data_IF_493942441709
#
_entry.id   IF_493942441709
#
_cell.length_a   1.000
_cell.length_b   1.000
_cell.length_c   1.000
_cell.angle_alpha   90.00
_cell.angle_beta   90.00
_cell.angle_gamma   90.00
#
_symmetry.space_group_name_H-M   'P 1'
#
loop_
_entity.id
_entity.type
_entity.pdbx_description
1 polymer ?
#
# COMPACT_ATOMS: atom_id res chain seq x y z
N UNK A 1 -17.73 12.06 1.56
CA UNK A 1 -17.88 11.14 2.53
C UNK A 1 -17.05 9.60 2.12
N UNK A 2 -16.16 9.55 2.31
CA UNK A 2 -15.69 7.72 2.18
C UNK A 2 -16.96 6.97 3.12
N UNK A 3 -17.30 5.78 2.47
CA UNK A 3 -18.06 5.26 2.98
C UNK A 3 -17.09 4.16 3.75
N UNK A 4 -18.01 3.55 4.87
CA UNK A 4 -17.56 2.50 6.08
C UNK A 4 -16.92 1.07 5.22
N UNK A 5 -17.49 1.22 4.42
CA UNK A 5 -17.62 -0.26 3.34
C UNK A 5 -16.00 -0.29 2.92
N UNK A 6 -15.73 1.50 2.18
CA UNK A 6 -14.58 1.65 1.38
C UNK A 6 -13.56 1.75 2.31
N UNK A 7 -13.25 2.03 3.11
CA UNK A 7 -12.53 2.48 4.52
C UNK A 7 -11.96 1.15 4.95
N UNK A 8 -12.77 -0.03 5.57
CA UNK A 8 -12.87 -1.38 5.68
C UNK A 8 -12.08 -1.99 4.58
N UNK A 9 -12.44 -1.85 3.56
CA UNK A 9 -11.77 -2.41 2.43
C UNK A 9 -9.92 -2.21 2.01
N UNK A 10 -10.06 -0.73 2.47
CA UNK A 10 -8.54 -0.36 2.02
C UNK A 10 -8.40 -0.47 3.16
N UNK A 11 -8.49 -0.42 4.34
CA UNK A 11 -7.57 -1.05 5.84
C UNK A 11 -7.30 -2.53 5.30
N UNK A 12 -8.23 -3.19 5.07
CA UNK A 12 -8.02 -4.90 4.84
C UNK A 12 -6.54 -5.26 3.56
N UNK A 13 -6.72 -4.28 2.02
CA UNK A 13 -5.84 -4.10 1.65
C UNK A 13 -4.26 -3.69 1.93
N UNK A 14 -4.80 -2.76 2.95
CA UNK A 14 -2.93 -2.80 3.91
C UNK A 14 -3.00 -3.66 3.97
N UNK A 15 -3.66 -4.67 4.71
CA UNK A 15 -3.65 -5.89 5.90
C UNK A 15 -2.76 -7.13 5.32
N UNK A 16 -3.49 -6.90 3.56
CA UNK A 16 -3.02 -8.01 2.53
C UNK A 16 -1.64 -7.73 1.95
N UNK A 17 -0.67 -6.11 1.95
CA UNK A 17 0.47 -6.12 1.71
C UNK A 17 1.67 -7.06 2.02
N UNK A 18 2.40 -7.74 0.96
CA UNK A 18 2.96 -8.61 1.30
C UNK A 18 2.62 -10.29 1.26
N UNK A 19 1.34 -10.07 1.25
CA UNK A 19 0.75 -11.44 1.25
C UNK A 19 0.03 -11.85 -0.02
N UNK A 20 -0.84 -10.95 -0.45
CA UNK A 20 -1.33 -11.27 -1.89
C UNK A 20 -0.02 -10.63 -3.05
N UNK A 21 -0.12 -11.27 -4.29
CA UNK A 21 0.22 -10.79 -5.28
C UNK A 21 0.29 -9.62 -5.72
N UNK A 22 1.92 -8.41 -6.03
CA UNK A 22 1.64 -7.52 -6.12
C UNK A 22 0.58 -6.96 -7.34
N UNK A 23 1.06 -7.65 -8.57
CA UNK A 23 -0.09 -7.38 -9.74
C UNK A 23 -1.45 -7.69 -9.10
N UNK A 24 -2.12 -8.25 -8.42
CA UNK A 24 -3.32 -8.27 -8.22
C UNK A 24 -3.42 -7.03 -7.23
N UNK A 25 -2.59 -6.95 -6.02
CA UNK A 25 -2.91 -6.00 -5.33
C UNK A 25 -3.32 -4.47 -5.51
N UNK A 26 -2.39 -4.53 -6.21
CA UNK A 26 -2.20 -2.64 -6.97
C UNK A 26 -3.51 -2.72 -8.05
N UNK A 27 -4.25 -3.74 -8.49
CA UNK A 27 -5.31 -3.95 -9.12
C UNK A 27 -6.76 -4.06 -7.97
N UNK A 28 -6.56 -4.61 -7.06
CA UNK A 28 -7.81 -4.45 -5.96
C UNK A 28 -8.05 -2.59 -5.42
N UNK A 29 -6.29 -2.14 -5.56
CA UNK A 29 -6.71 -1.03 -5.12
C UNK A 29 -6.95 0.15 -5.98
N UNK A 30 -6.67 -0.10 -7.25
CA UNK A 30 -7.39 0.61 -8.13
C UNK A 30 -8.71 0.72 -8.25
N UNK A 31 -9.00 -0.18 -8.32
CA UNK A 31 -11.06 -0.69 -8.23
C UNK A 31 -11.42 0.14 -6.95
N UNK A 32 -10.95 -0.21 -5.89
CA UNK A 32 -11.62 0.55 -4.70
C UNK A 32 -11.18 1.73 -4.93
N UNK A 33 -10.03 2.64 -5.45
CA UNK A 33 -9.92 3.97 -5.97
C UNK A 33 -11.29 4.21 -6.82
N UNK A 34 -11.65 3.49 -7.64
CA UNK A 34 -12.82 3.69 -8.78
C UNK A 34 -14.06 3.48 -8.22
N UNK A 35 -13.94 3.21 -7.04
CA UNK A 35 -16.09 2.47 -6.26
C UNK A 35 -15.97 1.71 -6.78
N UNK A 36 -15.09 0.61 -7.72
CA UNK A 36 -15.76 -0.79 -8.58
C UNK A 36 -15.89 -1.99 -7.13
N UNK A 37 -16.76 -1.36 -6.05
CA UNK A 37 -16.75 -2.40 -4.84
C UNK A 37 -17.45 -3.78 -5.30
N UNK A 38 -18.40 -3.41 -6.14
CA UNK A 38 -18.97 -4.85 -6.65
C UNK A 38 -17.77 -5.63 -7.42
N UNK A 39 -16.94 -5.62 -8.41
CA UNK A 39 -16.02 -6.14 -8.55
C UNK A 39 -14.96 -6.54 -7.59
N UNK A 40 -14.54 -5.73 -6.91
CA UNK A 40 -13.85 -6.28 -5.66
C UNK A 40 -14.55 -7.95 -4.71
N UNK A 41 -15.96 -7.79 -4.77
CA UNK A 41 -16.50 -8.17 -4.00
C UNK A 41 -16.98 -9.55 -4.42
N UNK A 42 -16.63 -10.05 -6.00
CA UNK A 42 -16.28 -10.98 -6.78
C UNK A 42 -15.47 -11.91 -7.18
N UNK A 43 -14.18 -10.60 -6.44
CA UNK A 43 -13.23 -11.67 -7.21
C UNK A 43 -11.89 -11.20 -5.88
N UNK A 44 -12.03 -10.70 -4.77
CA UNK A 44 -10.66 -11.24 -3.75
C UNK A 44 -11.38 -11.81 -3.00
N UNK A 45 -12.43 -12.71 -2.64
CA UNK A 45 -12.49 -14.08 -1.82
C UNK A 45 -11.97 -15.42 -2.88
N UNK A 46 -12.19 -14.75 -3.79
CA UNK A 46 -11.28 -16.09 -4.65
C UNK A 46 -10.24 -15.76 -4.51
N UNK A 47 -9.60 -14.74 -4.60
CA UNK A 47 -8.04 -14.55 -4.50
C UNK A 47 -7.69 -15.02 -3.15
N UNK A 48 -8.29 -14.50 -2.04
CA UNK A 48 -7.79 -15.23 -0.78
C UNK A 48 -7.63 -17.21 -0.94
N UNK A 49 -8.54 -17.49 -1.39
CA UNK A 49 -8.59 -19.05 -1.50
C UNK A 49 -7.50 -19.82 -2.97
N UNK A 50 -7.78 -18.75 -3.81
CA UNK A 50 -6.42 -19.05 -4.62
C UNK A 50 -5.05 -19.25 -4.22
N UNK A 51 -4.69 -18.35 -3.25
CA UNK A 51 -3.50 -17.79 -2.66
C UNK A 51 -3.09 -18.35 -1.50
N UNK A 52 -4.20 -19.38 -1.08
CA UNK A 52 -4.51 -20.10 0.35
C UNK A 52 -3.94 -18.93 1.35
N UNK A 53 -4.48 -17.76 1.63
CA UNK A 53 -4.41 -16.85 2.63
C UNK A 53 -5.57 -16.70 3.21
N UNK A 54 -5.49 -16.95 4.28
CA UNK A 54 -6.72 -17.71 5.42
C UNK A 54 -6.29 -16.30 6.12
N UNK A 55 -7.31 -15.47 6.61
CA UNK A 55 -7.81 -13.78 6.96
C UNK A 55 -7.88 -14.41 8.65
N UNK A 56 -7.16 -13.94 9.96
CA UNK A 56 -7.11 -13.72 10.99
C UNK A 56 -8.88 -13.04 11.69
N UNK A 57 -9.54 -13.64 12.67
CA UNK A 57 -10.93 -12.94 12.77
C UNK A 57 -11.24 -11.10 12.51
N UNK A 58 -10.28 -10.71 12.81
CA UNK A 58 -10.29 -9.33 12.78
C UNK A 58 -10.06 -8.92 11.25
N UNK A 59 -9.04 -9.17 10.27
CA UNK A 59 -9.40 -9.01 8.96
C UNK A 59 -10.39 -9.52 8.09
N UNK A 60 -10.79 -10.71 8.89
CA UNK A 60 -12.34 -11.77 8.13
C UNK A 60 -13.50 -10.22 8.26
N UNK A 61 -13.19 -10.17 9.34
CA UNK A 61 -14.77 -8.62 9.88
C UNK A 61 -14.17 -7.67 9.07
N UNK A 62 -13.25 -7.40 8.51
CA UNK A 62 -13.08 -6.06 7.30
C UNK A 62 -13.52 -6.39 6.33
N UNK A 63 -13.01 -8.02 5.69
CA UNK A 63 -13.90 -8.38 4.62
C UNK A 63 -15.08 -8.71 4.17
N UNK A 64 -15.72 -9.02 5.43
CA UNK A 64 -17.34 -9.05 5.70
C UNK A 64 -17.89 -7.71 5.24
N UNK A 65 -17.33 -6.57 6.33
CA UNK A 65 -17.97 -5.11 6.37
C UNK A 65 -17.96 -4.65 5.27
N UNK A 66 -16.62 -4.65 3.97
CA UNK A 66 -16.45 -4.40 2.94
C UNK A 66 -16.94 -4.82 1.55
N UNK A 67 -17.05 -6.06 1.41
CA UNK A 67 -17.55 -6.67 0.19
C UNK A 67 -19.21 -7.57 0.69
N UNK A 68 -19.53 -7.60 1.58
CA UNK A 68 -20.81 -8.54 1.84
C UNK A 68 -21.81 -7.15 1.35
N UNK A 69 -21.63 -6.19 1.64
CA UNK A 69 -22.61 -4.88 0.71
C UNK A 69 -23.04 -5.55 -0.89
N UNK A 70 -21.86 -4.83 -0.91
CA UNK A 70 -21.81 -4.76 -2.66
C UNK A 70 -21.75 -6.35 -3.30
N UNK A 71 -22.24 -7.98 -2.88
CA UNK A 71 -22.83 -8.97 -3.26
C UNK A 71 -21.76 -10.05 -3.41
N UNK A 72 -20.81 -9.85 -2.51
CA UNK A 72 -19.62 -11.37 -2.33
C UNK A 72 -20.58 -12.65 -1.57
N UNK A 73 -19.81 -13.26 -2.30
CA UNK A 73 -20.51 -14.10 -2.21
C UNK A 73 -20.41 -15.35 -0.24
N UNK A 74 -21.33 -15.01 0.56
CA UNK A 74 -20.97 -15.50 1.56
C UNK A 74 -20.06 -17.01 1.99
N UNK A 75 -20.48 -17.83 1.04
CA UNK A 75 -19.38 -18.59 1.85
C UNK A 75 -18.15 -18.78 1.19
N UNK A 76 -17.94 -17.99 0.29
CA UNK A 76 -16.43 -17.72 -0.30
C UNK A 76 -15.79 -16.65 0.86
N UNK A 77 -16.48 -15.84 1.90
CA UNK A 77 -16.19 -14.98 2.33
C UNK A 77 -15.75 -15.74 3.79
N UNK A 78 -16.69 -17.07 4.10
CA UNK A 78 -16.49 -17.39 5.18
C UNK A 78 -15.59 -18.62 5.21
N UNK A 79 -15.19 -18.94 3.95
CA UNK A 79 -14.11 -19.53 3.70
C UNK A 79 -12.56 -19.56 4.03
N UNK A 80 -12.64 -17.94 3.63
CA UNK A 80 -11.27 -17.21 4.15
C UNK A 80 -11.07 -17.24 5.59
N UNK A 81 -11.72 -17.19 6.43
CA UNK A 81 -11.36 -17.67 7.82
C UNK A 81 -10.43 -18.41 8.31
N UNK A 82 -9.35 -18.29 8.88
CA UNK A 82 -7.91 -19.29 9.23
C UNK A 82 -7.11 -18.58 10.52
N UNK A 83 -6.29 -19.71 10.51
CA UNK A 83 -5.01 -18.96 10.81
C UNK A 83 -3.61 -18.16 9.94
N UNK A 84 -3.38 -16.86 9.77
CA UNK A 84 -2.16 -16.69 8.82
C UNK A 84 -1.35 -17.28 9.57
N UNK A 85 -0.64 -18.40 8.58
CA UNK A 85 0.56 -18.90 8.48
C UNK A 85 1.39 -18.09 7.88
N UNK A 86 1.46 -17.14 7.53
CA UNK A 86 2.87 -16.63 6.66
C UNK A 86 3.78 -16.10 7.12
N UNK A 87 4.70 -16.60 6.58
CA UNK A 87 6.17 -16.69 6.89
C UNK A 87 6.53 -15.46 7.48
N UNK A 88 6.97 -14.89 8.92
CA UNK A 88 7.75 -13.72 8.98
C UNK A 88 8.75 -13.49 8.57
N UNK A 89 9.00 -12.31 7.90
CA UNK A 89 10.77 -12.00 7.36
C UNK A 89 10.99 -12.45 6.20
N UNK A 90 9.34 -12.19 5.44
CA UNK A 90 9.40 -13.12 3.99
C UNK A 90 10.23 -11.78 2.70
N UNK A 91 10.19 -10.08 3.78
CA UNK A 91 10.79 -9.34 2.93
C UNK A 91 11.75 -8.61 4.23
N UNK A 92 12.34 -8.07 3.01
CA UNK A 92 13.76 -7.39 3.94
C UNK A 92 13.25 -5.88 3.00
N UNK A 93 13.49 -4.66 3.97
CA UNK A 93 13.31 -3.73 3.25
C UNK A 93 14.96 -2.48 3.65
N UNK A 94 15.45 -2.10 2.36
CA UNK A 94 16.40 -0.95 2.71
C UNK A 94 16.37 0.86 2.44
N UNK A 95 16.78 1.40 2.34
CA UNK A 95 16.93 2.99 2.14
C UNK A 95 17.77 3.02 0.80
N UNK A 96 18.73 2.33 0.36
CA UNK A 96 19.26 2.22 -0.47
C UNK A 96 18.81 1.67 -2.10
N UNK A 97 18.73 2.37 -2.83
CA UNK A 97 17.79 1.86 -4.30
C UNK A 97 19.20 1.05 -4.73
N UNK A 98 19.12 -0.34 -5.75
CA UNK A 98 19.77 -1.05 -6.72
C UNK A 98 20.43 -0.01 -7.19
N UNK A 99 21.42 -0.18 -7.92
CA UNK A 99 22.47 0.23 -8.69
C UNK A 99 21.74 0.41 -10.13
N UNK A 100 20.93 0.11 -10.59
CA UNK A 100 19.81 -0.63 -11.57
C UNK A 100 19.09 1.14 -11.55
N UNK A 101 18.79 1.10 -9.92
CA UNK A 101 17.63 2.66 -10.11
C UNK A 101 18.53 3.93 -9.85
N UNK A 102 19.75 3.73 -9.94
CA UNK A 102 20.69 5.13 -9.79
C UNK A 102 20.51 6.12 -10.48
N UNK A 103 19.76 5.97 -11.81
CA UNK A 103 19.42 7.01 -12.72
C UNK A 103 18.76 7.43 -11.85
N UNK A 104 18.59 9.13 -12.19
CA UNK A 104 17.60 10.46 -12.16
C UNK A 104 16.68 9.71 -11.39
N UNK A 105 15.71 9.82 -10.50
CA UNK A 105 14.76 9.30 -9.54
C UNK A 105 13.67 10.55 -10.14
N UNK A 106 12.98 10.22 -11.64
CA UNK A 106 11.73 11.01 -11.74
C UNK A 106 10.31 10.58 -11.27
N UNK A 107 10.41 9.51 -10.14
CA UNK A 107 8.80 8.48 -9.65
C UNK A 107 8.87 9.79 -8.26
N UNK A 108 10.74 9.95 -7.57
CA UNK A 108 10.12 10.49 -6.18
C UNK A 108 10.13 12.34 -6.66
N UNK A 109 10.53 13.04 -7.50
CA UNK A 109 10.44 14.06 -7.74
C UNK A 109 9.35 14.34 -8.50
N UNK A 110 8.34 13.23 -9.28
CA UNK A 110 6.92 13.64 -9.51
C UNK A 110 5.79 13.50 -8.95
N UNK A 111 6.20 12.56 -7.87
CA UNK A 111 5.37 11.88 -6.44
C UNK A 111 5.36 13.46 -5.96
N UNK A 112 6.78 13.65 -5.53
CA UNK A 112 6.61 14.88 -4.58
C UNK A 112 5.75 16.20 -5.29
N UNK A 113 6.42 16.35 -6.56
CA UNK A 113 5.25 17.45 -7.10
C UNK A 113 3.67 16.99 -7.27
N UNK A 114 3.33 15.68 -7.68
CA UNK A 114 1.76 15.61 -7.43
C UNK A 114 0.71 15.95 -6.15
N UNK A 115 2.03 15.74 -4.95
CA UNK A 115 1.58 16.24 -3.69
C UNK A 115 1.98 17.09 -3.26
N UNK A 116 2.22 18.08 -3.74
CA UNK A 116 3.06 19.57 -3.41
C UNK A 116 1.47 20.28 -3.26
N UNK A 117 0.82 20.83 -2.18
CA UNK A 117 -0.43 21.47 -1.85
C UNK A 117 -1.01 20.41 -1.58
N UNK A 118 -1.31 19.59 -1.29
CA UNK A 118 -2.27 18.65 -0.84
C UNK A 118 -2.16 18.65 0.78
N UNK A 119 -3.03 19.13 1.76
CA UNK A 119 -3.57 19.62 2.73
C UNK A 119 -3.13 18.26 3.72
N UNK A 120 -3.68 17.43 3.52
CA UNK A 120 -4.28 16.29 3.64
C UNK A 120 -3.04 15.31 3.72
N UNK A 121 -1.98 15.59 3.28
CA UNK A 121 -0.88 14.82 3.11
C UNK A 121 0.18 15.32 4.40
N UNK A 122 0.78 14.19 4.72
CA UNK A 122 1.69 14.70 5.64
C UNK A 122 3.10 13.89 5.15
N UNK A 123 3.47 13.00 5.62
CA UNK A 123 4.51 12.42 5.34
C UNK A 123 5.43 11.45 3.96
N UNK A 124 5.62 11.66 3.03
CA UNK A 124 5.77 10.73 2.01
C UNK A 124 7.29 10.57 2.09
N UNK A 125 7.31 8.49 2.39
CA UNK A 125 8.70 7.87 2.34
C UNK A 125 9.12 7.14 1.15
N UNK A 126 10.38 6.25 0.81
CA UNK A 126 10.11 5.53 0.17
C UNK A 126 11.19 4.65 0.70
N UNK A 127 11.08 3.29 0.11
CA UNK A 127 12.13 2.35 0.48
C UNK A 127 11.89 0.72 -0.61
N UNK A 128 12.82 0.61 -0.32
CA UNK A 128 13.07 -0.92 -1.49
C UNK A 128 13.25 -1.74 -1.10
N UNK A 129 11.95 -3.15 -1.16
CA UNK A 129 11.64 -3.93 -0.99
C UNK A 129 11.94 -5.20 -1.61
N UNK A 130 13.23 -6.10 -0.97
CA UNK A 130 13.48 -7.57 -1.67
C UNK A 130 12.79 -8.93 -0.61
N UNK A 131 12.37 -10.23 -1.73
CA UNK A 131 12.39 -10.94 -0.95
C UNK A 131 13.71 -12.01 -0.45
N UNK A 132 12.99 -12.41 0.51
CA UNK A 132 14.20 -12.85 1.19
C UNK A 132 14.68 -14.68 1.16
N UNK A 133 13.66 -15.00 -0.30
CA UNK A 133 13.54 -16.51 -1.07
C UNK A 133 15.09 -16.58 -2.13
N UNK A 134 16.12 -17.06 -1.90
CA UNK A 134 17.10 -17.02 -2.30
C UNK A 134 16.67 -17.37 -3.69
N UNK A 135 18.03 -16.50 -4.43
CA UNK A 135 17.21 -16.42 -6.06
C UNK A 135 16.43 -15.45 -6.83
N UNK A 136 15.57 -15.11 -5.60
CA UNK A 136 14.28 -14.16 -6.19
C UNK A 136 15.07 -13.00 -6.03
N UNK A 137 15.42 -12.18 -7.13
CA UNK A 137 15.87 -10.81 -7.88
C UNK A 137 14.65 -9.49 -7.68
N UNK A 138 13.56 -9.87 -7.19
CA UNK A 138 12.17 -9.34 -7.18
C UNK A 138 12.37 -8.10 -6.43
N UNK A 139 12.98 -7.09 -6.71
CA UNK A 139 13.17 -5.80 -6.04
C UNK A 139 12.31 -5.08 -6.61
N UNK A 140 11.61 -4.32 -5.48
CA UNK A 140 10.52 -3.51 -5.63
C UNK A 140 10.78 -2.05 -4.87
N UNK A 141 10.12 -0.26 -5.71
CA UNK A 141 9.78 0.61 -4.71
C UNK A 141 9.21 -0.08 -3.94
N UNK A 142 8.59 0.54 -2.49
CA UNK A 142 8.06 1.07 -2.04
C UNK A 142 7.78 2.02 -1.77
N UNK A 143 6.76 2.81 -2.18
CA UNK A 143 5.88 4.42 -1.42
C UNK A 143 4.98 4.77 -0.86
N UNK A 144 5.39 4.89 0.39
CA UNK A 144 4.79 5.07 1.97
C UNK A 144 4.05 6.78 2.03
N UNK A 145 2.67 6.70 1.98
CA UNK A 145 2.17 8.50 2.30
C UNK A 145 1.29 8.41 3.15
N UNK A 146 1.77 8.74 4.65
CA UNK A 146 1.00 9.31 5.19
C UNK A 146 -0.16 11.01 4.57
N UNK A 147 -1.34 10.14 5.08
CA UNK A 147 -2.80 10.99 4.68
C UNK A 147 -3.70 11.18 5.73
N UNK A 148 -4.14 12.44 5.84
CA UNK A 148 -5.26 12.54 6.54
C UNK A 148 -6.37 11.89 6.30
N UNK A 149 -6.86 11.75 5.22
CA UNK A 149 -7.96 11.29 4.53
C UNK A 149 -7.96 11.23 3.20
N UNK A 150 -9.09 10.43 2.29
CA UNK A 150 -9.10 10.29 0.67
C UNK A 150 -8.37 8.94 -0.05
N UNK A 151 -7.68 8.03 1.10
CA UNK A 151 -6.56 7.02 1.19
C UNK A 151 -6.79 6.39 -0.36
N UNK A 152 -8.20 5.52 -0.32
CA UNK A 152 -8.28 5.23 -1.40
C UNK A 152 -7.94 5.57 -2.81
N UNK A 153 -8.82 6.83 -2.80
CA UNK A 153 -8.58 7.29 -4.35
C UNK A 153 -7.25 8.31 -3.97
N UNK A 154 -6.51 8.65 -2.98
CA UNK A 154 -4.88 9.09 -3.06
C UNK A 154 -4.20 7.59 -3.86
N UNK A 155 -4.10 6.78 -3.16
CA UNK A 155 -3.55 5.50 -3.48
C UNK A 155 -3.74 5.37 -5.18
N UNK A 156 -4.73 5.52 -5.53
CA UNK A 156 -5.03 4.75 -7.16
C UNK A 156 -4.63 6.32 -8.08
N UNK A 157 -4.52 7.36 -7.81
CA UNK A 157 -4.12 8.17 -7.92
C UNK A 157 -2.56 8.15 -8.48
N UNK A 158 -1.56 7.93 -7.30
CA UNK A 158 -0.33 7.57 -7.20
C UNK A 158 0.08 6.49 -8.24
N UNK A 159 -0.78 5.38 -7.74
CA UNK A 159 -0.36 4.20 -8.64
C UNK A 159 -0.56 4.30 -10.27
N UNK A 160 -1.37 5.43 -10.73
CA UNK A 160 -1.69 5.87 -12.06
C UNK A 160 -0.24 6.26 -12.71
N UNK A 161 -0.05 7.34 -11.62
CA UNK A 161 0.88 7.89 -11.92
C UNK A 161 2.74 7.63 -12.30
N UNK A 162 2.70 6.08 -11.27
CA UNK A 162 4.00 5.85 -10.97
C UNK A 162 4.42 4.73 -12.42
N UNK A 163 2.80 4.50 -12.89
CA UNK A 163 2.74 3.47 -13.74
C UNK A 163 3.00 3.83 -15.08
N UNK A 164 2.61 5.69 -15.07
CA UNK A 164 2.92 6.25 -16.07
C UNK A 164 4.23 6.51 -16.50
N UNK A 165 5.16 6.45 -15.37
CA UNK A 165 6.73 6.05 -15.34
C UNK A 165 7.43 5.40 -15.61
N UNK A 166 6.72 4.06 -16.14
CA UNK A 166 7.19 2.71 -16.47
C UNK A 166 7.07 1.81 -15.18
N UNK A 167 6.49 1.99 -14.11
CA UNK A 167 6.44 1.25 -12.57
C UNK A 167 5.08 0.02 -13.25
N UNK A 168 5.27 -0.76 -14.01
CA UNK A 168 3.69 -1.84 -14.20
C UNK A 168 3.27 -2.26 -13.00
N UNK A 169 3.82 -2.26 -11.85
CA UNK A 169 3.31 -2.93 -10.76
C UNK A 169 3.86 -1.74 -9.16
N UNK A 170 3.17 -0.76 -9.34
CA UNK A 170 3.55 -0.06 -8.60
C UNK A 170 3.00 -0.22 -6.83
N UNK A 171 3.74 -0.24 -6.38
CA UNK A 171 3.34 -0.72 -4.85
C UNK A 171 3.23 0.54 -4.19
N UNK A 172 2.40 1.19 -3.92
CA UNK A 172 1.82 2.80 -3.30
C UNK A 172 1.13 2.33 -1.98
N UNK A 173 1.65 2.51 -0.74
CA UNK A 173 0.91 2.41 0.46
C UNK A 173 0.64 3.95 1.06
N UNK A 174 -0.67 4.03 1.38
CA UNK A 174 -1.25 5.50 1.65
C UNK A 174 -2.37 5.14 3.11
N UNK A 175 -1.49 5.19 4.29
CA UNK A 175 -0.88 4.86 5.20
C UNK A 175 -1.88 6.54 6.01
N UNK A 176 -3.10 5.98 7.13
CA UNK A 176 -3.68 6.79 8.25
C UNK A 176 -2.88 6.88 9.29
N UNK A 177 -2.79 7.61 9.60
CA UNK A 177 -1.39 8.55 10.92
C UNK A 177 -2.18 7.52 12.14
N UNK A 178 -3.11 7.22 12.65
CA UNK A 178 -3.41 6.89 13.77
C UNK A 178 -4.06 5.39 13.78
N UNK A 179 -3.91 4.80 12.63
CA UNK A 179 -4.15 3.16 12.27
C UNK A 179 -2.79 2.48 12.95
N UNK A 180 -3.20 1.18 13.68
CA UNK A 180 -1.80 -0.02 14.15
C UNK A 180 -1.66 -0.57 12.68
N UNK A 181 -0.53 -0.06 12.38
CA UNK A 181 0.28 -0.63 10.85
C UNK A 181 0.53 -1.87 11.36
N UNK A 182 0.36 -2.89 10.05
CA UNK A 182 1.03 -4.46 10.42
C UNK A 182 2.56 -4.30 10.20
N UNK A 183 2.98 -5.38 10.00
CA UNK A 183 4.32 -5.60 10.34
C UNK A 183 4.95 -5.25 8.88
N UNK A 184 4.33 -5.93 8.26
CA UNK A 184 5.21 -5.53 7.05
C UNK A 184 5.25 -3.62 6.56
N UNK A 185 4.38 -2.35 7.36
CA UNK A 185 4.58 -1.49 6.98
C UNK A 185 5.73 -1.20 8.39
N UNK A 186 5.41 -1.63 9.34
CA UNK A 186 5.80 -1.32 10.36
C UNK A 186 7.62 -0.74 9.76
N UNK A 187 7.98 -2.28 9.21
CA UNK A 187 9.61 -2.83 8.78
C UNK A 187 9.55 -1.59 7.71
N UNK A 188 8.74 -1.39 6.47
CA UNK A 188 8.77 -0.31 5.48
C UNK A 188 9.41 1.02 6.18
N UNK A 189 8.56 1.71 6.70
CA UNK A 189 8.65 2.92 7.55
C UNK A 189 10.50 2.81 8.04
N UNK A 190 10.45 1.45 8.98
CA UNK A 190 11.45 1.65 9.60
C UNK A 190 12.73 1.61 8.79
N UNK A 191 12.53 1.50 7.16
CA UNK A 191 13.98 1.23 6.72
C UNK A 191 13.89 2.06 5.42
N UNK A 192 13.02 2.90 5.55
CA UNK A 192 12.70 4.28 4.72
C UNK A 192 13.10 5.48 4.78
N UNK A 193 13.64 6.29 3.28
CA UNK A 193 14.12 7.33 3.15
C UNK A 193 13.03 8.38 3.30
N UNK A 194 12.79 10.16 3.72
CA UNK A 194 12.08 10.76 3.57
C UNK A 194 12.18 11.08 1.79
N UNK A 195 10.95 11.28 0.90
CA UNK A 195 10.96 12.13 -0.85
C UNK A 195 10.81 13.34 -0.10
N UNK A 196 11.20 14.26 -0.38
CA UNK A 196 11.15 15.90 -0.38
C UNK A 196 9.52 16.43 -1.59
N UNK A 197 9.00 16.91 -0.72
CA UNK A 197 7.53 17.45 -1.37
C UNK A 197 7.53 18.85 -1.76
N UNK A 198 8.71 19.62 -1.72
CA UNK A 198 8.86 20.56 -2.46
C UNK A 198 9.86 21.52 -1.32
N UNK A 199 9.40 22.57 -1.62
CA UNK A 199 10.98 24.05 -1.17
C UNK A 199 10.71 24.56 0.28
N UNK A 200 10.08 23.85 0.97
CA UNK A 200 10.17 23.91 2.61
C UNK A 200 10.52 23.20 3.71
N UNK A 201 11.69 22.83 3.51
CA UNK A 201 12.65 21.58 4.36
C UNK A 201 14.21 22.61 4.40
N UNK A 202 14.10 23.94 3.95
CA UNK A 202 15.18 24.79 4.36
C UNK A 202 15.20 25.47 5.13
N UNK A 203 14.27 24.89 6.20
CA UNK A 203 14.61 26.09 7.89
C UNK A 203 15.87 25.54 8.43
N UNK A 204 17.07 25.60 8.10
CA UNK A 204 17.97 25.92 9.09
C UNK A 204 17.93 26.68 10.41
N UNK A 205 17.81 26.31 11.16
CA UNK A 205 18.13 27.07 12.90
C UNK A 205 19.30 27.88 12.23
N UNK A 206 18.67 29.32 11.96
CA UNK A 206 19.64 30.63 12.61
C UNK A 206 20.09 30.21 13.96
N UNK A 207 21.54 30.08 14.13
CA UNK A 207 22.51 30.41 15.33
C UNK A 207 22.56 31.62 15.73
N UNK A 208 21.47 31.65 17.00
CA UNK A 208 21.73 32.75 18.05
C UNK A 208 23.74 32.53 18.55
N UNK A 209 23.86 33.76 17.97
CA UNK A 209 24.87 34.42 18.56
C UNK A 209 24.83 34.96 19.97
#
# INVERSE_FOLDING_TARGET
VEDEDQLACHELLLRLAGRLPDEELWRYRDWLAEGAMGVLARTLPKALLRHDIDLEPDDHRLLRTALLPHGADPHLVSSALGVDDTPEGRYTFTETAPDRWNAVDSVSAVIGAALRKRPEVGEVRQTWRYRTTPGDHDTKRVVLVTALAGWPRLTGELQRVVRILGEEVPCIEVLPPDWELPDYHRAALARSQRVSIGAEDTKHPVGAA
#
